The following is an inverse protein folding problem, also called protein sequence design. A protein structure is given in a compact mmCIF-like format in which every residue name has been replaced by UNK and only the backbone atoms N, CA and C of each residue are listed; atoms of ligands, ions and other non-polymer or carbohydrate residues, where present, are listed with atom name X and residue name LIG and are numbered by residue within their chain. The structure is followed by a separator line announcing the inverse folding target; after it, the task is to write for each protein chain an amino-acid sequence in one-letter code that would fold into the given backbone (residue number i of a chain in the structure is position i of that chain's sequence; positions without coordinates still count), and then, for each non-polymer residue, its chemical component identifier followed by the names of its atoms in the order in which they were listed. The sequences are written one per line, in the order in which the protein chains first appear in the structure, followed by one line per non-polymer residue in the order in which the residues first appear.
data_IF_579764850743
#
_entry.id   IF_579764850743
#
_cell.length_a   1.000
_cell.length_b   1.000
_cell.length_c   1.000
_cell.angle_alpha   90.00
_cell.angle_beta   90.00
_cell.angle_gamma   90.00
#
_symmetry.space_group_name_H-M   'P 1'
#
loop_
_entity.id
_entity.type
_entity.pdbx_description
1 polymer ?
#
# COMPACT_ATOMS: atom_id res chain seq x y z
N UNK A 1 -13.87 -18.25 -11.66
CA UNK A 1 -12.72 -17.49 -11.74
C UNK A 1 -11.14 -18.04 -11.09
N UNK A 2 -10.23 -18.62 -11.67
CA UNK A 2 -9.41 -18.65 -10.99
C UNK A 2 -8.15 -17.48 -10.78
N UNK A 3 -7.99 -16.77 -9.80
CA UNK A 3 -6.92 -15.38 -10.15
C UNK A 3 -5.95 -15.82 -9.01
N UNK A 4 -4.75 -15.58 -9.36
CA UNK A 4 -3.50 -15.11 -8.95
C UNK A 4 -3.24 -13.72 -8.54
N UNK A 5 -1.90 -13.52 -7.73
CA UNK A 5 -0.91 -12.35 -7.78
C UNK A 5 0.13 -12.71 -8.16
N UNK A 6 0.66 -11.68 -8.34
CA UNK A 6 2.31 -11.51 -8.31
C UNK A 6 2.97 -10.69 -8.26
N UNK A 7 3.96 -10.24 -7.92
CA UNK A 7 4.96 -9.13 -7.29
C UNK A 7 6.46 -9.32 -7.24
N UNK A 8 7.01 -8.23 -6.19
CA UNK A 8 8.75 -8.84 -6.21
C UNK A 8 8.48 -9.13 -4.87
N UNK A 9 7.76 -9.65 -4.17
CA UNK A 9 7.90 -10.30 -2.96
C UNK A 9 8.53 -12.10 -3.00
N UNK A 10 9.03 -12.51 -1.70
CA UNK A 10 9.27 -13.57 -1.89
C UNK A 10 8.21 -14.94 -1.11
N UNK A 11 7.20 -14.52 -1.37
CA UNK A 11 5.82 -15.23 -0.72
C UNK A 11 5.35 -16.17 -1.45
N UNK A 12 5.15 -17.11 -1.47
CA UNK A 12 4.19 -17.84 -2.70
C UNK A 12 3.21 -18.83 -1.86
N UNK A 13 2.56 -19.43 -2.73
CA UNK A 13 1.04 -19.94 -2.55
C UNK A 13 -0.02 -19.15 -1.86
N UNK A 14 -1.04 -19.87 -1.42
CA UNK A 14 -2.20 -19.45 -0.61
C UNK A 14 -1.41 -19.07 1.04
N UNK A 15 -2.54 -17.85 1.08
CA UNK A 15 -1.81 -17.54 2.47
C UNK A 15 -2.61 -17.30 3.68
N UNK A 16 -2.83 -17.95 4.55
CA UNK A 16 -3.83 -18.02 5.96
C UNK A 16 -4.09 -16.75 6.24
N UNK A 17 -5.43 -16.53 6.28
CA UNK A 17 -6.13 -15.21 7.00
C UNK A 17 -5.03 -14.52 8.42
N UNK A 18 -4.05 -15.54 8.95
CA UNK A 18 -3.94 -14.57 10.21
C UNK A 18 -2.39 -14.43 9.60
N UNK A 19 -1.83 -14.45 8.34
CA UNK A 19 -0.81 -13.94 7.51
C UNK A 19 -0.21 -12.33 8.43
N UNK A 20 1.28 -12.69 9.10
CA UNK A 20 1.65 -11.64 9.71
C UNK A 20 1.48 -10.11 9.07
N UNK A 21 1.63 -9.98 7.57
CA UNK A 21 1.14 -8.85 6.92
C UNK A 21 -0.03 -8.88 5.91
N UNK A 22 -0.90 -9.03 6.62
CA UNK A 22 -2.47 -9.07 5.82
C UNK A 22 -3.20 -7.70 5.97
N UNK A 23 -2.45 -6.70 4.91
CA UNK A 23 -2.97 -5.99 4.14
C UNK A 23 -2.84 -5.78 2.57
N UNK A 24 -2.99 -4.71 1.98
CA UNK A 24 -3.23 -4.12 0.78
C UNK A 24 -3.59 -5.67 -0.15
N UNK A 25 -2.13 -5.86 -1.11
CA UNK A 25 -2.08 -6.83 -2.01
C UNK A 25 -2.48 -8.25 -1.07
N UNK A 26 -1.94 -8.37 -0.57
CA UNK A 26 -1.60 -9.71 0.45
C UNK A 26 -3.72 -10.22 0.96
N UNK A 27 -3.30 -9.31 1.45
CA UNK A 27 -5.09 -8.86 2.13
C UNK A 27 -5.85 -9.05 0.53
N UNK A 28 -5.94 -8.86 -0.42
CA UNK A 28 -6.98 -9.44 -1.40
C UNK A 28 -6.74 -10.99 -1.93
N UNK A 29 -5.25 -11.07 -2.19
CA UNK A 29 -4.87 -12.28 -2.45
C UNK A 29 -5.88 -13.14 -1.23
N UNK A 30 -5.43 -13.30 0.11
CA UNK A 30 -6.31 -14.07 1.24
C UNK A 30 -8.44 -14.14 0.86
N UNK A 31 -8.26 -13.01 0.60
CA UNK A 31 -9.86 -12.51 0.30
C UNK A 31 -10.26 -13.72 -0.70
N UNK A 32 -9.78 -13.34 -2.03
CA UNK A 32 -10.26 -13.99 -3.05
C UNK A 32 -9.73 -15.45 -2.89
N UNK A 33 -8.75 -16.22 -1.94
CA UNK A 33 -8.58 -17.54 -1.74
C UNK A 33 -7.41 -17.84 -2.93
N UNK A 34 -6.99 -16.60 -3.25
CA UNK A 34 -5.42 -16.60 -4.85
C UNK A 34 -4.69 -17.09 -4.20
N UNK A 35 -3.51 -18.06 -5.03
CA UNK A 35 -1.99 -17.84 -4.24
C UNK A 35 -1.41 -16.89 -5.01
N UNK A 36 -0.35 -16.79 -4.42
CA UNK A 36 0.65 -15.31 -4.61
C UNK A 36 1.61 -15.73 -5.15
N UNK A 37 2.21 -15.54 -5.79
CA UNK A 37 3.74 -15.93 -6.58
C UNK A 37 4.79 -14.73 -6.75
N UNK A 38 5.72 -14.85 -6.45
CA UNK A 38 7.32 -14.18 -7.41
C UNK A 38 7.35 -13.71 -8.65
N UNK A 39 7.20 -12.37 -9.27
CA UNK A 39 7.58 -12.33 -10.73
C UNK A 39 8.71 -12.96 -11.11
N UNK A 40 9.56 -13.72 -10.83
CA UNK A 40 10.94 -13.57 -11.04
C UNK A 40 11.02 -15.48 -11.04
N UNK A 41 9.44 -15.96 -10.70
CA UNK A 41 9.64 -17.57 -10.15
C UNK A 41 8.06 -17.74 -10.85
N UNK A 42 7.31 -18.10 -11.81
CA UNK A 42 6.39 -17.54 -12.17
C UNK A 42 6.00 -19.28 -12.45
N UNK A 43 4.34 -19.78 -11.96
CA UNK A 43 4.30 -21.02 -12.14
C UNK A 43 3.66 -21.70 -13.31
N UNK A 44 4.71 -22.45 -14.03
CA UNK A 44 4.60 -22.53 -15.45
C UNK A 44 3.44 -23.60 -15.92
N UNK A 45 3.51 -24.55 -15.02
CA UNK A 45 2.75 -25.67 -14.86
C UNK A 45 1.39 -25.46 -14.35
N UNK A 46 0.60 -24.23 -13.75
CA UNK A 46 -0.50 -23.95 -13.51
C UNK A 46 -0.82 -22.70 -14.56
N UNK A 47 -2.55 -22.51 -14.93
CA UNK A 47 -3.26 -21.95 -15.59
C UNK A 47 -4.24 -21.02 -14.51
N UNK A 48 -4.67 -19.52 -14.95
CA UNK A 48 -5.39 -19.29 -14.25
C UNK A 48 -6.28 -17.97 -15.16
N UNK A 49 -7.35 -17.86 -14.87
CA UNK A 49 -8.14 -16.83 -15.71
C UNK A 49 -7.99 -15.29 -15.18
N UNK A 50 -7.26 -15.16 -14.53
CA UNK A 50 -6.84 -13.62 -14.02
C UNK A 50 -5.44 -13.59 -13.25
N UNK A 51 -4.40 -12.96 -13.69
CA UNK A 51 -3.39 -12.38 -13.01
C UNK A 51 -3.17 -10.81 -12.61
N UNK A 52 -3.15 -10.78 -11.94
CA UNK A 52 -3.05 -9.65 -10.57
C UNK A 52 -1.20 -9.02 -10.92
N UNK A 53 -0.61 -8.09 -11.28
CA UNK A 53 0.34 -8.28 -11.12
C UNK A 53 0.44 -6.57 -10.79
N UNK A 54 1.58 -6.79 -9.09
CA UNK A 54 1.86 -5.56 -8.47
C UNK A 54 2.91 -5.04 -9.32
N UNK A 55 2.96 -3.81 -9.24
CA UNK A 55 4.42 -3.13 -10.44
C UNK A 55 5.24 -3.38 -9.50
N UNK A 56 6.57 -3.59 -9.63
CA UNK A 56 7.43 -3.83 -8.19
C UNK A 56 7.96 -2.14 -8.22
N UNK A 57 8.06 -1.37 -7.59
CA UNK A 57 8.77 0.25 -7.22
C UNK A 57 10.24 0.18 -7.44
N UNK A 58 11.08 -0.59 -6.71
CA UNK A 58 12.20 -0.60 -6.96
C UNK A 58 12.79 -1.03 -8.71
N UNK A 59 12.09 -1.83 -9.60
CA UNK A 59 12.05 -1.89 -11.22
C UNK A 59 10.75 -2.05 -11.56
N UNK A 60 10.57 -1.16 -12.19
CA UNK A 60 9.36 -1.26 -12.97
C UNK A 60 9.14 -2.20 -14.22
N UNK A 61 9.84 -2.63 -14.77
CA UNK A 61 10.30 -3.40 -15.59
C UNK A 61 9.73 -4.68 -15.53
N UNK A 62 8.01 -4.95 -16.00
CA UNK A 62 7.88 -6.02 -15.82
C UNK A 62 7.41 -6.49 -17.27
N UNK A 63 7.39 -8.16 -17.60
CA UNK A 63 6.87 -8.80 -18.93
C UNK A 63 5.78 -9.19 -19.07
N UNK A 64 4.91 -8.51 -19.17
CA UNK A 64 3.90 -9.04 -19.45
C UNK A 64 3.64 -10.14 -19.72
N UNK A 65 4.44 -10.77 -20.76
CA UNK A 65 4.27 -11.72 -22.19
C UNK A 65 4.29 -13.17 -20.92
N UNK A 66 5.32 -12.97 -19.77
CA UNK A 66 5.98 -14.43 -19.55
C UNK A 66 4.07 -14.33 -18.38
N UNK A 67 3.71 -13.78 -17.91
CA UNK A 67 2.75 -13.70 -16.83
C UNK A 67 1.52 -14.51 -18.14
N UNK A 68 0.79 -13.68 -19.44
CA UNK A 68 0.51 -14.18 -20.20
C UNK A 68 0.20 -15.67 -20.38
N UNK A 69 1.78 -16.51 -20.31
CA UNK A 69 1.71 -18.14 -20.75
C UNK A 69 1.31 -18.41 -19.80
N UNK A 70 0.51 -18.41 -18.86
CA UNK A 70 -0.10 -19.01 -17.49
C UNK A 70 -1.40 -18.20 -17.04
N UNK A 71 -1.80 -16.96 -17.84
CA UNK A 71 -3.14 -16.33 -17.18
C UNK A 71 -3.64 -15.70 -18.58
N UNK A 72 -5.77 -16.18 -18.76
CA UNK A 72 -5.86 -15.34 -20.02
C UNK A 72 -5.78 -13.84 -19.66
N UNK A 73 -6.07 -13.11 -18.45
CA UNK A 73 -6.29 -12.24 -18.51
C UNK A 73 -5.19 -11.74 -17.64
N UNK A 74 -4.66 -10.11 -17.76
CA UNK A 74 -3.56 -10.15 -17.01
C UNK A 74 -4.10 -8.42 -16.67
N UNK A 75 -4.47 -8.01 -15.53
CA UNK A 75 -4.38 -7.09 -14.69
C UNK A 75 -3.09 -6.23 -14.25
N UNK A 76 -2.93 -4.88 -13.99
CA UNK A 76 -1.92 -4.34 -13.51
C UNK A 76 -2.75 -3.60 -12.49
N UNK A 77 -1.46 -3.22 -11.47
CA UNK A 77 -1.45 -2.40 -9.79
C UNK A 77 -0.53 -1.77 -9.55
N UNK A 78 -0.16 -0.18 -9.69
CA UNK A 78 0.57 0.46 -8.36
C UNK A 78 0.34 0.44 -7.04
N UNK A 79 1.33 0.00 -6.70
CA UNK A 79 1.08 0.03 -5.03
C UNK A 79 1.05 1.78 -4.41
N UNK A 80 1.07 2.73 -5.02
CA UNK A 80 1.01 3.54 -4.34
C UNK A 80 0.40 4.79 -5.47
N UNK A 81 0.86 6.10 -5.02
CA UNK A 81 0.03 7.07 -5.97
C UNK A 81 0.81 6.80 -7.26
N UNK A 82 -0.39 7.30 -8.33
CA UNK A 82 0.31 7.28 -9.79
C UNK A 82 1.34 8.04 -9.99
N UNK A 83 1.55 8.78 -9.40
CA UNK A 83 2.68 9.71 -9.49
C UNK A 83 3.81 9.74 -8.87
N UNK A 84 3.95 8.43 -8.27
CA UNK A 84 5.23 7.69 -7.47
C UNK A 84 6.26 7.40 -8.85
N UNK A 85 5.96 7.11 -10.29
CA UNK A 85 7.34 6.93 -10.86
C UNK A 85 7.45 8.12 -11.18
N UNK A 86 7.25 9.30 -11.13
CA UNK A 86 7.69 10.62 -11.29
C UNK A 86 9.38 10.87 -11.17
N UNK A 87 10.14 9.66 -9.95
CA UNK A 87 11.13 9.68 -9.10
C UNK A 87 11.80 9.05 -9.76
N UNK A 88 11.22 8.24 -11.11
CA UNK A 88 12.19 7.11 -11.90
C UNK A 88 12.66 7.93 -12.77
N UNK A 89 13.88 7.18 -13.48
CA UNK A 89 14.70 7.28 -14.72
C UNK A 89 13.69 7.39 -15.57
N UNK A 90 14.25 8.34 -17.04
CA UNK A 90 12.78 8.26 -18.11
C UNK A 90 12.75 7.20 -18.19
N UNK A 91 13.71 5.96 -18.75
CA UNK A 91 13.79 4.83 -18.62
C UNK A 91 12.62 4.09 -18.64
N UNK A 92 12.60 3.79 -17.22
CA UNK A 92 12.02 3.04 -16.19
C UNK A 92 10.52 3.88 -16.31
N UNK A 93 10.63 5.08 -16.17
CA UNK A 93 8.86 5.63 -16.86
C UNK A 93 8.45 5.36 -17.95
N UNK A 94 8.94 5.16 -19.02
CA UNK A 94 8.78 4.11 -20.16
C UNK A 94 8.26 3.12 -19.67
N UNK A 95 9.22 2.28 -19.28
CA UNK A 95 8.92 0.62 -18.60
C UNK A 95 7.58 1.03 -18.00
N UNK A 96 7.09 1.13 -17.00
CA UNK A 96 5.92 1.67 -16.34
C UNK A 96 4.34 2.06 -17.11
N UNK A 97 4.80 3.19 -17.64
CA UNK A 97 3.59 3.37 -18.90
C UNK A 97 3.36 2.09 -19.45
N UNK A 98 4.69 1.81 -20.41
CA UNK A 98 4.29 0.37 -21.54
C UNK A 98 3.49 -0.72 -20.76
N UNK A 99 4.00 -1.20 -19.46
CA UNK A 99 2.90 -1.80 -18.82
C UNK A 99 1.81 -1.63 -18.13
N UNK A 100 1.53 -0.21 -18.18
CA UNK A 100 0.25 -0.41 -17.84
C UNK A 100 -0.91 -0.36 -19.77
N UNK A 101 0.06 -0.05 -20.43
CA UNK A 101 -1.11 -0.18 -21.59
C UNK A 101 -0.86 -1.05 -21.86
N UNK A 102 -0.07 -1.76 -21.42
CA UNK A 102 -0.05 -3.89 -22.38
C UNK A 102 -0.87 -4.10 -21.42
N UNK A 103 -1.40 -3.77 -20.33
CA UNK A 103 -2.39 -4.81 -19.35
C UNK A 103 -3.60 -4.62 -20.26
N UNK A 104 -4.52 -5.84 -19.46
CA UNK A 104 -5.62 -6.13 -20.18
C UNK A 104 -6.79 -5.26 -19.24
N UNK A 105 -6.41 -4.64 -17.62
CA UNK A 105 -6.86 -4.40 -16.49
C UNK A 105 -5.88 -3.19 -16.55
N UNK A 106 -6.27 -2.05 -15.63
CA UNK A 106 -5.44 -1.56 -14.68
C UNK A 106 -6.54 -1.08 -13.51
N UNK A 107 -5.70 -1.37 -12.59
CA UNK A 107 -6.13 -1.26 -11.05
C UNK A 107 -5.90 -0.13 -10.41
N UNK A 108 -6.71 0.62 -10.28
CA UNK A 108 -6.37 1.73 -9.08
C UNK A 108 -7.15 1.64 -7.49
N UNK A 109 -6.58 2.43 -6.58
CA UNK A 109 -7.03 2.68 -5.49
C UNK A 109 -8.43 3.33 -5.22
N UNK A 110 -8.55 4.45 -6.19
CA UNK A 110 -9.84 5.29 -5.89
C UNK A 110 -9.98 5.58 -6.91
N UNK A 111 -11.59 6.39 -6.76
CA UNK A 111 -12.36 6.91 -8.34
C UNK A 111 -11.71 8.13 -9.11
N UNK A 112 -10.91 8.49 -8.03
CA UNK A 112 -10.41 9.78 -8.64
C UNK A 112 -8.90 9.64 -9.55
N UNK A 113 -8.70 8.60 -9.38
CA UNK A 113 -7.31 7.73 -10.18
C UNK A 113 -7.99 7.51 -11.52
N UNK A 114 -8.93 7.15 -11.57
CA UNK A 114 -9.71 6.30 -13.11
C UNK A 114 -9.29 7.47 -14.27
N UNK A 115 -9.79 8.50 -14.29
CA UNK A 115 -9.52 8.98 -15.15
C UNK A 115 -8.12 9.70 -15.65
N UNK A 116 -7.33 9.98 -14.58
CA UNK A 116 -5.57 9.67 -15.23
C UNK A 116 -5.57 8.49 -15.67
N UNK A 117 -5.97 7.43 -15.60
CA UNK A 117 -5.19 6.05 -16.10
C UNK A 117 -5.98 5.80 -17.78
N UNK A 118 -7.12 6.51 -17.52
CA UNK A 118 -7.89 6.28 -19.31
C UNK A 118 -7.29 7.52 -19.93
N UNK A 119 -6.95 8.50 -19.09
CA UNK A 119 -6.42 9.60 -20.39
C UNK A 119 -5.12 9.15 -20.57
N UNK A 120 -4.55 8.70 -19.96
CA UNK A 120 -2.84 7.44 -20.25
C UNK A 120 -3.05 6.93 -21.90
N UNK A 121 -4.39 6.08 -22.00
CA UNK A 121 -5.09 5.18 -23.12
C UNK A 121 -4.92 4.35 -22.44
N UNK A 122 -5.08 3.46 -21.20
CA UNK A 122 -5.39 2.27 -20.73
C UNK A 122 -6.82 2.07 -20.93
N UNK A 123 -7.12 0.89 -21.33
CA UNK A 123 -8.37 0.57 -21.74
C UNK A 123 -9.93 0.01 -21.07
N UNK A 124 -8.91 -0.74 -19.83
CA UNK A 124 -9.98 -0.77 -18.99
C UNK A 124 -9.36 -0.51 -17.79
N UNK A 125 -10.15 0.37 -16.67
CA UNK A 125 -9.53 1.09 -15.53
C UNK A 125 -10.92 0.27 -14.50
N UNK A 126 -10.21 -0.26 -13.18
CA UNK A 126 -11.23 -0.35 -12.20
C UNK A 126 -10.63 -0.06 -10.73
N UNK A 127 -11.49 0.80 -9.99
CA UNK A 127 -10.80 0.67 -8.38
C UNK A 127 -10.72 -1.11 -7.66
N UNK A 128 -9.82 -0.90 -7.31
CA UNK A 128 -9.79 -1.81 -6.18
C UNK A 128 -8.99 -1.41 -4.82
N UNK A 129 -10.07 -1.13 -3.99
CA UNK A 129 -10.02 -0.31 -2.73
C UNK A 129 -8.82 -0.81 -2.05
N UNK A 130 -8.18 -0.33 -1.05
CA UNK A 130 -7.12 -0.84 0.24
C UNK A 130 -7.69 -1.85 0.87
N UNK A 131 -7.16 -3.12 1.59
CA UNK A 131 -8.27 -3.98 2.56
C UNK A 131 -6.99 -4.07 3.02
N UNK A 132 -7.36 -4.13 4.60
CA UNK A 132 -6.84 -5.35 5.60
C UNK A 132 -7.41 -6.23 6.24
N UNK A 133 -7.43 -7.07 6.70
CA UNK A 133 -7.13 -8.13 7.61
C UNK A 133 -6.89 -8.43 8.89
N UNK A 134 -7.47 -7.75 9.99
CA UNK A 134 -6.87 -7.72 11.22
C UNK A 134 -6.99 -9.14 12.46
N UNK A 135 -7.01 -10.29 11.89
CA UNK A 135 -7.30 -11.65 12.36
C UNK A 135 -6.55 -11.73 13.44
N UNK A 136 -7.12 -12.24 14.51
CA UNK A 136 -6.61 -12.58 15.78
C UNK A 136 -6.20 -11.01 16.22
N UNK A 137 -6.04 -9.94 15.94
CA UNK A 137 -5.98 -8.76 16.47
C UNK A 137 -7.21 -8.37 17.39
N UNK A 138 -7.52 -8.01 18.29
CA UNK A 138 -8.70 -7.59 19.62
C UNK A 138 -8.70 -5.51 18.76
N UNK A 139 -9.66 -5.04 18.48
CA UNK A 139 -9.48 -3.83 18.80
C UNK A 139 -9.74 -3.14 19.92
N UNK A 140 -9.33 -1.78 20.12
CA UNK A 140 -9.28 -0.95 21.51
C UNK A 140 -10.12 -1.50 22.55
N UNK A 141 -10.10 -1.78 23.71
CA UNK A 141 -11.21 -1.28 24.34
C UNK A 141 -10.73 -0.10 25.25
N UNK A 142 -10.33 0.57 25.13
CA UNK A 142 -9.65 1.93 26.17
C UNK A 142 -9.06 2.79 25.65
N UNK A 143 -9.39 4.26 25.99
CA UNK A 143 -8.98 5.29 24.83
C UNK A 143 -7.20 5.39 25.52
N UNK A 144 -6.31 5.61 23.93
CA UNK A 144 -5.27 6.32 24.47
C UNK A 144 -5.01 7.19 24.59
N UNK A 145 -3.50 7.71 24.69
CA UNK A 145 -3.10 8.90 24.78
C UNK A 145 -1.74 8.97 23.55
N UNK A 146 -1.94 10.48 23.43
CA UNK A 146 -0.87 10.96 22.27
C UNK A 146 -1.84 11.04 20.58
N UNK A 147 -1.33 11.43 19.83
CA UNK A 147 -0.95 11.79 18.73
C UNK A 147 -0.53 11.16 17.65
N UNK A 148 -1.11 10.26 16.93
CA UNK A 148 0.06 9.47 15.62
C UNK A 148 0.06 9.79 14.17
N UNK A 149 1.21 10.20 14.21
CA UNK A 149 1.53 10.72 12.07
C UNK A 149 1.50 9.30 11.34
N UNK A 150 0.41 9.33 9.97
CA UNK A 150 0.05 7.91 9.32
C UNK A 150 1.68 7.79 8.73
N UNK A 151 2.59 8.80 8.88
CA UNK A 151 3.43 8.79 7.83
C UNK A 151 4.61 9.59 8.53
N UNK A 152 5.81 8.89 7.97
CA UNK A 152 7.02 10.28 7.78
C UNK A 152 6.96 11.39 6.87
N UNK A 153 8.26 11.71 7.18
CA UNK A 153 8.58 12.82 6.26
C UNK A 153 9.30 13.25 4.96
N UNK A 154 8.99 11.66 4.22
CA UNK A 154 9.35 11.45 3.07
C UNK A 154 8.17 12.30 1.97
N UNK A 155 8.90 12.66 1.05
CA UNK A 155 7.91 13.51 0.36
C UNK A 155 6.02 13.83 0.20
N UNK A 156 6.30 12.21 -0.58
CA UNK A 156 4.47 11.59 -0.51
C UNK A 156 3.65 11.67 0.83
N UNK A 157 4.14 11.17 2.37
CA UNK A 157 3.73 10.86 2.94
C UNK A 157 2.86 12.03 3.74
N UNK A 158 3.27 13.95 2.98
CA UNK A 158 3.26 15.09 3.58
C UNK A 158 3.12 15.03 5.24
N UNK A 159 4.21 14.10 5.70
CA UNK A 159 4.87 13.99 7.19
C UNK A 159 4.85 15.78 7.66
N UNK A 160 5.04 17.07 6.98
CA UNK A 160 5.42 18.30 7.18
C UNK A 160 4.16 18.88 7.74
N UNK A 161 3.25 17.95 6.67
CA UNK A 161 1.81 19.26 7.04
C UNK A 161 1.02 18.01 8.15
N UNK A 162 1.33 17.04 8.66
CA UNK A 162 0.80 16.33 9.20
C UNK A 162 1.74 16.31 10.37
N UNK A 163 2.93 17.07 11.05
CA UNK A 163 2.93 17.16 12.14
C UNK A 163 2.40 18.53 12.72
N UNK A 164 2.38 19.55 11.69
CA UNK A 164 1.97 20.92 11.69
C UNK A 164 0.73 20.61 12.68
N UNK A 165 -0.26 20.07 12.04
CA UNK A 165 -1.92 20.15 12.88
C UNK A 165 -1.23 19.20 13.67
N UNK A 166 -0.19 17.84 13.90
CA UNK A 166 -0.62 16.89 15.64
C UNK A 166 0.30 18.51 16.65
N UNK A 167 1.11 18.99 16.30
CA UNK A 167 1.03 20.01 17.25
C UNK A 167 -0.07 21.11 17.43
N UNK A 168 -0.81 21.41 16.55
CA UNK A 168 -2.06 22.12 17.22
C UNK A 168 -2.67 21.38 18.22
N UNK A 169 -2.59 20.21 17.79
CA UNK A 169 -3.97 19.24 18.98
C UNK A 169 -3.13 19.21 20.37
N UNK A 170 -1.96 19.61 20.39
CA UNK A 170 -1.04 19.30 21.97
C UNK A 170 -0.69 18.43 22.64
N UNK A 171 -1.24 16.88 21.75
CA UNK A 171 -0.77 15.45 22.50
C UNK A 171 1.00 15.59 22.24
N UNK A 172 1.61 14.52 23.19
CA UNK A 172 2.62 13.70 22.59
C UNK A 172 2.42 13.48 20.85
N UNK A 173 3.22 13.53 20.41
CA UNK A 173 3.11 13.28 18.83
C UNK A 173 4.39 12.02 18.81
N UNK A 174 3.57 11.05 18.03
CA UNK A 174 5.08 9.47 17.57
C UNK A 174 4.49 9.38 16.29
N UNK A 175 5.84 9.21 15.48
CA UNK A 175 5.85 9.04 14.35
C UNK A 175 6.08 7.70 13.59
N UNK A 176 5.92 6.96 13.14
CA UNK A 176 6.38 5.68 12.80
C UNK A 176 7.90 5.40 11.69
N UNK A 177 8.64 4.81 11.84
CA UNK A 177 9.66 4.48 10.86
C UNK A 177 9.51 4.32 9.50
N UNK A 178 8.60 3.49 9.42
CA UNK A 178 8.12 2.65 8.11
C UNK A 178 9.71 2.27 7.03
N UNK A 179 10.79 2.14 7.82
CA UNK A 179 11.85 1.97 6.96
C UNK A 179 12.45 2.95 5.88
N UNK A 180 11.63 4.03 6.35
CA UNK A 180 12.96 5.53 5.60
C UNK A 180 12.44 6.46 6.44
N UNK A 181 14.08 7.35 6.69
CA UNK A 181 13.44 7.96 7.53
C UNK A 181 15.04 9.59 7.02
N UNK A 182 14.57 10.84 6.73
CA UNK A 182 15.29 11.35 6.41
C UNK A 182 16.45 12.15 7.45
N UNK A 183 17.45 12.68 7.23
CA UNK A 183 18.69 12.63 7.96
C UNK A 183 17.75 14.09 8.83
N UNK A 184 17.23 14.96 8.32
CA UNK A 184 16.29 15.80 8.69
C UNK A 184 15.20 16.00 9.67
N UNK A 185 14.83 14.74 9.72
CA UNK A 185 14.10 14.16 10.77
C UNK A 185 14.11 14.20 12.52
N UNK A 186 15.60 14.26 12.44
CA UNK A 186 16.15 14.23 13.57
C UNK A 186 16.30 15.79 14.64
N UNK A 187 16.09 16.42 13.92
CA UNK A 187 16.14 18.02 14.20
C UNK A 187 15.09 17.98 14.67
N UNK A 188 13.65 17.31 14.77
CA UNK A 188 12.35 17.41 15.47
C UNK A 188 12.60 17.21 16.49
N UNK A 189 12.83 17.99 17.88
CA UNK A 189 12.95 16.82 18.84
C UNK A 189 11.72 16.72 19.96
N UNK A 190 9.92 17.10 19.34
CA UNK A 190 9.42 16.99 19.86
C UNK A 190 8.07 15.88 19.26
N UNK A 191 8.87 14.75 18.65
CA UNK A 191 7.93 13.79 17.82
C UNK A 191 8.69 12.63 18.75
N UNK A 192 8.42 11.59 19.15
CA UNK A 192 9.04 10.27 19.56
C UNK A 192 8.96 9.20 17.93
N UNK A 193 10.21 9.24 17.88
CA UNK A 193 10.27 8.09 16.47
C UNK A 193 9.86 6.47 17.15
N UNK A 194 9.25 6.30 16.11
CA UNK A 194 8.80 4.36 16.51
C UNK A 194 9.67 4.07 15.98
N UNK A 195 10.38 2.77 16.78
CA UNK A 195 11.47 1.61 15.42
C UNK A 195 10.29 1.47 14.64
N UNK A 196 11.28 0.24 13.80
CA UNK A 196 10.32 -0.37 12.66
C UNK A 196 9.70 -1.12 13.75
N UNK A 197 8.57 -2.03 12.85
CA UNK A 197 7.30 -2.41 13.64
C UNK A 197 7.13 -3.79 12.25
N UNK A 198 6.13 -4.77 12.76
CA UNK A 198 5.92 -5.24 11.57
C UNK A 198 4.06 -4.85 11.47
N UNK A 199 3.43 -4.96 10.79
CA UNK A 199 1.95 -4.71 10.58
C UNK A 199 1.59 -4.97 11.78
N UNK A 200 1.27 -6.49 12.06
CA UNK A 200 0.52 -6.59 13.31
C UNK A 200 1.30 -5.74 14.76
N UNK A 201 2.28 -5.79 14.82
CA UNK A 201 3.45 -5.08 16.08
C UNK A 201 2.42 -3.35 15.92
N UNK A 202 2.20 -3.02 14.52
CA UNK A 202 1.90 -1.23 14.11
C UNK A 202 0.51 -1.46 14.71
N UNK A 203 -0.42 -2.53 14.18
CA UNK A 203 -1.83 -2.03 14.77
C UNK A 203 -2.04 -2.50 16.36
N UNK A 204 -1.40 -3.21 16.86
CA UNK A 204 -1.44 -2.98 18.43
C UNK A 204 -0.61 -1.57 19.12
N UNK A 205 0.64 -0.92 18.69
CA UNK A 205 0.82 0.15 18.74
C UNK A 205 -0.07 1.06 18.82
N UNK A 206 -0.42 1.23 17.84
CA UNK A 206 -1.34 1.90 17.39
C UNK A 206 -3.20 2.66 18.03
N UNK A 207 -3.20 1.07 18.32
CA UNK A 207 -4.57 0.88 19.70
C UNK A 207 -3.92 1.83 21.23
N UNK A 208 -2.56 2.27 21.72
CA UNK A 208 -2.28 2.95 22.52
C UNK A 208 -2.70 4.74 22.10
N UNK A 209 -3.30 5.05 21.09
CA UNK A 209 -3.16 6.31 20.49
C UNK A 209 -4.68 7.18 20.84
N UNK A 210 -4.94 8.27 20.52
CA UNK A 210 -6.46 8.96 20.60
C UNK A 210 -6.49 9.65 18.99
N UNK A 211 -5.98 9.83 18.79
CA UNK A 211 -5.77 10.38 17.24
C UNK A 211 -4.86 9.95 16.49
N UNK A 212 -5.10 10.04 14.89
CA UNK A 212 -4.43 9.64 13.60
C UNK A 212 -4.50 11.05 12.89
N UNK A 213 -3.25 11.17 12.92
CA UNK A 213 -2.87 12.47 11.67
C UNK A 213 -2.30 11.85 10.32
N UNK A 214 -2.82 12.16 9.28
CA UNK A 214 -2.34 11.56 7.93
C UNK A 214 -2.57 12.34 7.06
N UNK A 215 -2.01 13.66 6.18
CA UNK A 215 -2.37 14.81 5.49
C UNK A 215 -1.42 14.21 4.24
N UNK A 216 -1.47 12.99 3.82
CA UNK A 216 -0.91 12.68 2.18
C UNK A 216 -1.71 13.07 1.37
N UNK A 217 -1.32 14.08 0.21
CA UNK A 217 -1.57 14.73 -0.59
C UNK A 217 -2.57 13.77 -1.92
N UNK A 218 -2.12 12.16 -1.55
CA UNK A 218 -2.22 11.46 -2.19
C UNK A 218 -3.36 10.32 -2.04
N UNK A 219 -3.97 9.49 -3.04
CA UNK A 219 -4.76 8.41 -2.43
C UNK A 219 -4.30 7.76 -2.69
N UNK A 220 -3.13 7.24 -2.03
CA UNK A 220 -2.44 5.76 -2.49
C UNK A 220 -3.51 4.27 -1.93
N UNK A 221 -2.31 3.28 -1.37
CA UNK A 221 -2.49 1.88 -0.69
C UNK A 221 -2.78 2.03 0.60
N UNK A 222 -2.45 3.61 0.58
CA UNK A 222 -2.20 3.55 2.43
C UNK A 222 -3.41 2.93 3.32
N UNK A 223 -3.23 2.12 4.73
CA UNK A 223 -4.18 1.56 5.64
C UNK A 223 -4.30 2.30 6.25
N UNK A 224 -3.35 3.59 6.98
CA UNK A 224 -3.43 4.43 8.07
C UNK A 224 -5.25 4.26 8.61
N UNK A 225 -5.76 5.21 7.97
CA UNK A 225 -6.89 5.39 8.30
C UNK A 225 -7.63 4.35 8.36
N UNK A 226 -7.71 3.60 7.99
CA UNK A 226 -8.60 1.93 7.98
C UNK A 226 -7.71 1.38 9.35
N UNK A 227 -6.69 1.47 9.94
CA UNK A 227 -6.03 1.29 11.10
C UNK A 227 -6.25 1.83 11.66
N UNK A 228 -6.96 2.96 11.75
CA UNK A 228 -7.62 3.91 13.05
C UNK A 228 -8.93 3.38 13.10
N UNK A 229 -9.75 3.72 11.85
CA UNK A 229 -11.58 3.12 12.03
C UNK A 229 -11.21 1.75 12.44
N UNK A 230 -10.66 0.98 12.44
CA UNK A 230 -10.57 -0.54 12.98
C UNK A 230 -10.22 -0.51 14.79
N UNK A 231 -10.12 0.20 15.31
CA UNK A 231 -9.57 0.75 16.84
C UNK A 231 -10.63 1.67 16.89
N UNK A 232 -11.49 2.48 16.09
CA UNK A 232 -12.11 3.69 16.39
C UNK A 232 -11.74 4.68 16.87
N UNK A 233 -10.32 5.36 16.36
CA UNK A 233 -9.43 6.17 16.47
C UNK A 233 -10.12 7.47 15.45
N UNK A 234 -10.24 8.38 15.98
CA UNK A 234 -10.49 9.89 14.58
C UNK A 234 -9.19 9.84 14.12
N UNK A 235 -9.24 9.82 12.89
CA UNK A 235 -8.14 10.65 12.10
C UNK A 235 -8.24 11.45 11.26
N UNK A 236 -7.04 12.42 11.20
CA UNK A 236 -7.38 14.06 10.54
C UNK A 236 -6.68 13.54 9.03
N UNK A 237 -7.37 13.93 8.59
CA UNK A 237 -6.36 13.60 6.61
C UNK A 237 -7.32 13.84 5.76
N UNK A 238 -7.28 13.88 4.27
CA UNK A 238 -7.66 13.88 3.41
C UNK A 238 -8.67 12.23 2.86
#
# INVERSE_FOLDING_TARGET
MKVAFFSETTVEGKLPRNFENARTEIAWAITLDAPFFPLNKLPLDKKFDLGIVIIPKKNPSVKLSEVRKICDKVAVMQEGPHWFFQDYTVEWQFHYFNTLLDADIVYCHNESDVNYYLGLGCKDVRVMRSLMIPAGIPSRSEWGDGTMMGGNFVSWYGGFDSYMVAREIGNPISCPSMGRKQPQEEMIEDINYLDYMTWREWIHCLSQYNIGVHLMRTHAAGTFAMNCGFHGIPCIGY
#
